data_IF_402195916599
#
_entry.id   IF_402195916599
#
_cell.length_a   1.000
_cell.length_b   1.000
_cell.length_c   1.000
_cell.angle_alpha   90.00
_cell.angle_beta   90.00
_cell.angle_gamma   90.00
#
_symmetry.space_group_name_H-M   'P 1'
#
loop_
_entity.id
_entity.type
_entity.pdbx_description
1 polymer ?
#
# COMPACT_ATOMS: atom_id res chain seq x y z
N UNK A 1 -0.59 44.04 -11.82
CA UNK A 1 -0.46 43.44 -12.78
C UNK A 1 1.08 43.25 -13.00
N UNK A 2 1.46 42.12 -12.64
CA UNK A 2 2.81 41.35 -12.34
C UNK A 2 3.79 40.78 -14.03
N UNK A 3 4.87 41.34 -14.45
CA UNK A 3 5.49 41.46 -15.11
C UNK A 3 5.88 39.75 -15.82
N UNK A 4 5.51 39.36 -16.58
CA UNK A 4 6.01 38.13 -16.82
C UNK A 4 7.20 38.17 -16.64
N UNK A 5 7.98 37.30 -16.11
CA UNK A 5 9.68 36.66 -15.97
C UNK A 5 10.01 36.59 -17.51
N UNK A 6 10.80 37.53 -17.62
CA UNK A 6 11.09 37.01 -18.72
C UNK A 6 12.14 35.47 -19.22
N UNK A 7 12.11 35.01 -20.17
CA UNK A 7 12.58 33.46 -20.60
C UNK A 7 13.69 32.80 -19.51
N UNK A 8 13.55 32.04 -19.09
CA UNK A 8 14.65 31.24 -17.93
C UNK A 8 15.83 31.06 -19.01
N UNK A 9 16.97 31.91 -18.86
CA UNK A 9 18.03 31.60 -19.91
C UNK A 9 18.77 29.95 -19.42
N UNK A 10 18.26 29.68 -18.55
CA UNK A 10 19.44 27.99 -18.03
C UNK A 10 18.22 27.30 -18.47
N UNK A 11 16.74 27.33 -18.56
CA UNK A 11 15.59 26.37 -19.03
C UNK A 11 15.43 24.96 -17.99
N UNK A 12 15.93 25.86 -16.29
CA UNK A 12 16.00 25.27 -15.37
C UNK A 12 14.95 24.70 -15.08
N UNK A 13 13.69 24.82 -16.11
CA UNK A 13 12.37 23.64 -16.14
C UNK A 13 13.11 22.07 -16.16
N UNK A 14 13.85 22.34 -16.76
CA UNK A 14 14.13 20.72 -17.21
C UNK A 14 15.20 19.90 -16.82
N UNK A 15 15.14 19.09 -15.75
CA UNK A 15 16.22 18.39 -15.37
C UNK A 15 16.32 17.30 -16.22
N UNK A 16 17.92 16.66 -16.00
CA UNK A 16 18.21 15.58 -17.25
C UNK A 16 18.50 14.68 -15.98
N UNK A 17 17.39 13.38 -15.81
CA UNK A 17 17.56 12.62 -14.85
C UNK A 17 18.78 11.46 -15.45
N UNK A 18 20.13 11.06 -14.85
CA UNK A 18 21.25 10.25 -15.00
C UNK A 18 21.04 9.12 -14.86
N UNK A 19 20.80 8.38 -16.08
CA UNK A 19 19.87 6.34 -16.26
C UNK A 19 20.17 5.62 -15.17
N UNK A 20 21.46 6.12 -14.31
CA UNK A 20 21.55 5.07 -12.84
C UNK A 20 20.59 5.70 -12.08
N UNK A 21 19.57 6.48 -12.13
CA UNK A 21 18.52 6.83 -11.70
C UNK A 21 17.08 6.61 -12.39
N UNK A 22 17.40 5.93 -13.38
CA UNK A 22 16.14 5.99 -14.41
C UNK A 22 15.75 4.20 -14.16
N UNK A 23 14.54 3.85 -14.00
CA UNK A 23 13.87 2.51 -13.78
C UNK A 23 13.39 2.03 -15.13
N UNK A 24 14.42 1.18 -15.71
CA UNK A 24 13.44 0.95 -17.30
C UNK A 24 12.00 0.57 -17.56
N UNK A 25 11.72 1.02 -18.44
CA UNK A 25 9.87 0.42 -18.74
C UNK A 25 10.25 -0.38 -19.19
N UNK A 26 9.71 -1.43 -18.51
CA UNK A 26 9.18 -2.66 -18.75
C UNK A 26 8.31 -2.96 -17.98
N UNK A 27 7.63 -5.05 -18.14
CA UNK A 27 7.00 -5.54 -17.74
C UNK A 27 6.53 -5.74 -15.81
N UNK A 28 8.23 -5.63 -15.72
CA UNK A 28 8.66 -5.94 -14.22
C UNK A 28 9.09 -4.25 -13.38
N UNK A 29 8.50 -3.19 -14.00
CA UNK A 29 9.11 -1.66 -13.99
C UNK A 29 8.76 -1.82 -12.23
N UNK A 30 7.50 -2.36 -11.40
CA UNK A 30 7.36 -2.13 -10.38
C UNK A 30 8.22 -3.14 -9.90
N UNK A 31 8.36 -3.84 -9.55
CA UNK A 31 9.62 -5.19 -8.90
C UNK A 31 11.07 -4.30 -8.85
N UNK A 32 11.46 -3.63 -10.37
CA UNK A 32 12.65 -2.89 -10.59
C UNK A 32 12.63 -1.85 -9.28
N UNK A 33 11.51 -0.93 -9.33
CA UNK A 33 11.49 -0.07 -8.69
C UNK A 33 11.52 -0.23 -7.10
N UNK A 34 10.58 -1.51 -7.09
CA UNK A 34 10.88 -1.83 -5.69
C UNK A 34 11.97 -2.29 -5.28
N UNK A 35 12.91 -2.78 -5.69
CA UNK A 35 14.54 -3.38 -5.61
C UNK A 35 15.27 -2.31 -5.50
N UNK A 36 15.15 -0.96 -6.43
CA UNK A 36 15.78 0.16 -6.22
C UNK A 36 15.54 1.33 -5.02
N UNK A 37 14.57 1.33 -4.32
CA UNK A 37 14.49 1.67 -3.57
C UNK A 37 14.41 0.72 -1.83
N UNK A 38 14.40 -0.14 -2.03
CA UNK A 38 14.23 -1.53 -1.26
C UNK A 38 15.59 -1.97 -0.66
N UNK A 39 16.41 -2.20 -1.90
CA UNK A 39 17.74 -3.06 -2.63
C UNK A 39 17.73 -4.41 -1.91
N UNK A 40 17.97 -5.48 -2.38
CA UNK A 40 17.94 -6.69 -2.37
C UNK A 40 18.18 -7.53 -0.87
N UNK A 41 19.00 -6.53 -0.30
CA UNK A 41 19.69 -6.82 1.05
C UNK A 41 18.92 -6.45 2.40
N UNK A 42 17.37 -5.61 1.94
CA UNK A 42 16.47 -5.30 2.87
C UNK A 42 15.03 -6.30 2.58
N UNK A 43 15.37 -6.81 1.38
CA UNK A 43 14.02 -7.37 1.17
C UNK A 43 14.34 -9.25 1.64
N UNK A 44 15.83 -9.32 1.56
CA UNK A 44 16.64 -10.61 1.60
C UNK A 44 16.39 -10.61 3.35
N UNK A 45 16.94 -9.99 4.22
CA UNK A 45 16.60 -10.17 5.64
C UNK A 45 16.44 -8.89 5.71
N UNK A 46 15.09 -8.68 6.03
CA UNK A 46 14.13 -7.30 6.62
C UNK A 46 14.08 -7.63 8.11
N UNK A 47 14.53 -6.23 8.65
CA UNK A 47 14.47 -5.82 9.87
C UNK A 47 13.31 -4.03 9.75
N UNK A 48 12.68 -4.04 11.16
CA UNK A 48 12.11 -3.22 11.04
C UNK A 48 12.70 -1.66 10.78
N UNK A 49 14.11 -1.75 11.35
CA UNK A 49 15.35 -0.88 10.76
C UNK A 49 15.16 -0.43 10.11
N UNK A 50 15.49 -1.40 9.11
CA UNK A 50 15.79 -1.31 7.72
C UNK A 50 14.43 -1.12 6.46
N UNK A 51 13.72 -1.71 6.85
CA UNK A 51 12.20 -1.08 6.05
C UNK A 51 11.32 0.07 6.42
N UNK A 52 11.55 0.76 7.65
CA UNK A 52 10.93 1.93 8.40
C UNK A 52 11.40 3.25 7.36
N UNK A 53 13.18 3.17 7.19
CA UNK A 53 14.03 4.22 6.21
C UNK A 53 13.26 3.90 4.84
N UNK A 54 12.62 3.36 3.96
CA UNK A 54 12.24 3.34 3.29
C UNK A 54 10.85 3.43 2.73
N UNK A 55 10.67 4.29 1.45
CA UNK A 55 9.03 4.63 1.38
C UNK A 55 8.87 4.67 0.08
N UNK A 56 7.56 4.39 -0.66
CA UNK A 56 7.12 4.31 -1.81
C UNK A 56 6.13 5.09 -1.49
N UNK A 57 5.42 6.51 -2.10
CA UNK A 57 4.68 7.74 -1.40
C UNK A 57 3.82 7.25 -2.79
N UNK A 58 2.31 7.75 -2.79
CA UNK A 58 1.56 7.29 -3.58
C UNK A 58 0.36 8.77 -3.24
N UNK A 59 0.00 9.54 -3.80
CA UNK A 59 -0.98 10.36 -4.05
C UNK A 59 -2.62 9.43 -3.94
N UNK A 60 -2.84 8.35 -4.21
CA UNK A 60 -4.02 7.51 -4.23
C UNK A 60 -3.85 6.28 -3.58
N UNK A 61 -4.30 5.54 -2.28
CA UNK A 61 -4.06 4.36 -1.35
C UNK A 61 -4.51 3.35 -2.57
N UNK A 62 -5.55 3.85 -3.14
CA UNK A 62 -5.31 1.92 -4.18
C UNK A 62 -4.00 1.87 -4.90
N UNK A 63 -3.52 2.76 -5.36
CA UNK A 63 -1.84 2.78 -5.86
C UNK A 63 -0.79 2.47 -4.82
N UNK A 64 -0.96 2.78 -3.57
CA UNK A 64 -0.21 2.55 -2.57
C UNK A 64 -0.49 1.21 -2.02
N UNK A 65 -1.98 0.73 -2.28
CA UNK A 65 -1.85 -1.06 -1.81
C UNK A 65 -1.41 -1.80 -2.97
N UNK A 66 -1.72 -1.63 -4.06
CA UNK A 66 -0.94 -2.47 -4.76
C UNK A 66 0.36 -2.65 -4.37
N UNK A 67 1.09 -1.85 -4.47
CA UNK A 67 2.43 -1.46 -3.91
C UNK A 67 3.01 -2.34 -2.84
N UNK A 68 2.10 -1.85 -1.50
CA UNK A 68 2.54 -2.63 -0.30
C UNK A 68 2.20 -4.26 -0.50
N UNK A 69 1.14 -4.76 -1.37
CA UNK A 69 1.22 -6.07 -1.19
C UNK A 69 2.03 -6.44 -2.19
N UNK A 70 2.87 -6.07 -3.40
CA UNK A 70 3.61 -6.12 -4.48
C UNK A 70 5.21 -6.19 -3.16
N UNK A 71 5.01 -5.46 -2.32
CA UNK A 71 6.68 -5.39 -1.51
C UNK A 71 6.48 -6.49 -0.22
N UNK A 72 5.23 -6.78 0.20
CA UNK A 72 5.07 -7.82 0.89
C UNK A 72 5.14 -9.42 0.21
N UNK A 73 4.36 -9.32 -1.28
CA UNK A 73 5.32 -10.29 -1.86
C UNK A 73 6.74 -11.23 -2.38
N UNK A 74 7.84 -10.11 -2.00
CA UNK A 74 8.88 -9.56 -2.33
C UNK A 74 9.86 -9.58 -1.21
N UNK A 75 9.42 -9.48 0.23
CA UNK A 75 9.89 -9.63 1.31
C UNK A 75 10.63 -10.86 1.61
N UNK A 76 11.47 -11.36 1.90
CA UNK A 76 11.94 -12.69 2.06
C UNK A 76 11.43 -13.35 3.83
N UNK A 77 10.58 -13.90 4.04
CA UNK A 77 9.98 -14.83 5.73
C UNK A 77 8.74 -14.83 5.36
N UNK A 78 7.88 -15.23 6.57
CA UNK A 78 6.70 -15.06 7.09
C UNK A 78 5.57 -14.17 6.47
N UNK A 79 4.20 -14.26 6.05
CA UNK A 79 3.50 -13.05 6.08
C UNK A 79 2.73 -13.93 6.77
N UNK A 80 1.72 -12.46 7.75
CA UNK A 80 0.70 -12.82 8.75
C UNK A 80 -0.09 -11.68 8.55
N UNK A 81 -1.43 -11.89 8.40
CA UNK A 81 -2.62 -11.26 8.13
C UNK A 81 -3.31 -11.05 9.55
N UNK A 82 -3.34 -9.76 9.88
CA UNK A 82 -4.64 -9.53 10.99
C UNK A 82 -5.81 -9.32 10.51
N UNK A 83 -7.12 -9.83 10.91
CA UNK A 83 -8.31 -9.05 10.70
C UNK A 83 -9.03 -8.47 11.46
N UNK A 84 -9.19 -7.14 11.12
CA UNK A 84 -10.49 -6.47 12.33
C UNK A 84 -11.84 -6.99 12.54
N UNK A 85 -12.32 -6.96 13.83
CA UNK A 85 -13.59 -7.47 13.94
C UNK A 85 -13.99 -6.13 14.13
N UNK A 86 -15.60 -5.89 13.50
CA UNK A 86 -16.20 -4.52 13.86
C UNK A 86 -17.66 -5.33 14.40
N UNK A 87 -18.19 -5.08 15.58
CA UNK A 87 -19.67 -5.84 16.19
C UNK A 87 -20.14 -4.60 16.24
N UNK A 88 -21.36 -4.38 15.46
CA UNK A 88 -22.60 -3.32 16.18
C UNK A 88 -23.17 -3.62 17.09
N UNK A 89 -23.16 -3.77 18.57
CA UNK A 89 -23.85 -4.20 19.47
C UNK A 89 -25.13 -3.46 19.02
N UNK A 90 -26.37 -4.03 19.02
CA UNK A 90 -28.11 -3.26 18.84
C UNK A 90 -27.97 -2.98 20.62
N UNK A 91 -28.21 -1.62 20.58
CA UNK A 91 -28.14 -0.85 21.86
C UNK A 91 -30.53 -1.15 22.20
N UNK A 92 -30.27 -1.98 22.68
CA UNK A 92 -31.77 -2.65 22.92
C UNK A 92 -31.98 -1.71 24.02
N UNK A 93 -32.88 -0.23 23.86
CA UNK A 93 -34.40 -0.24 24.64
C UNK A 93 -35.14 1.05 23.59
N UNK A 94 -35.76 -0.03 22.72
CA UNK A 94 -37.30 0.92 22.23
C UNK A 94 -37.94 -0.55 21.97
N UNK A 95 -39.21 -1.01 22.70
CA UNK A 95 -39.92 -2.09 22.49
C UNK A 95 -40.11 -2.96 21.42
N UNK A 96 -39.32 -3.92 21.25
CA UNK A 96 -39.96 -5.02 20.37
C UNK A 96 -40.36 -6.82 20.72
N UNK A 97 -41.64 -6.65 21.41
CA UNK A 97 -42.28 -8.06 21.98
C UNK A 97 -41.30 -9.05 21.57
N UNK A 98 -41.36 -9.77 22.21
CA UNK A 98 -40.62 -11.34 22.28
C UNK A 98 -41.79 -11.69 21.55
N UNK A 99 -41.61 -12.35 19.94
CA UNK A 99 -42.22 -13.55 19.83
C UNK A 99 -40.91 -14.99 19.49
N UNK A 100 -41.23 -15.93 19.98
CA UNK A 100 -40.44 -16.99 19.88
C UNK A 100 -40.81 -17.83 18.92
N UNK A 101 -39.50 -18.29 18.08
CA UNK A 101 -39.34 -19.03 17.14
C UNK A 101 -38.08 -19.12 16.92
N UNK A 102 -37.48 -20.14 17.53
CA UNK A 102 -36.51 -20.41 16.45
C UNK A 102 -36.14 -21.24 15.57
N UNK A 103 -35.38 -21.09 14.58
CA UNK A 103 -34.29 -22.05 13.97
C UNK A 103 -33.11 -21.66 13.79
N UNK A 104 -32.58 -22.31 14.56
CA UNK A 104 -30.80 -22.93 14.59
C UNK A 104 -30.93 -23.58 13.17
N UNK A 105 -29.27 -22.80 12.15
CA UNK A 105 -28.53 -23.65 12.03
C UNK A 105 -28.57 -22.63 10.22
N UNK A 106 -26.46 -22.32 10.35
CA UNK A 106 -26.21 -23.05 9.20
C UNK A 106 -24.44 -22.99 9.09
N UNK A 107 -23.98 -23.56 8.81
CA UNK A 107 -22.23 -24.18 9.14
C UNK A 107 -21.62 -23.23 7.56
N UNK A 108 -20.59 -22.77 8.69
CA UNK A 108 -19.92 -22.09 7.72
C UNK A 108 -18.46 -23.32 6.99
N UNK A 109 -18.59 -24.07 5.87
CA UNK A 109 -17.28 -25.26 5.41
C UNK A 109 -16.57 -24.29 4.50
N UNK A 110 -15.05 -23.80 4.28
CA UNK A 110 -13.86 -23.15 4.18
C UNK A 110 -13.88 -24.18 2.97
N UNK A 111 -13.38 -23.67 1.81
CA UNK A 111 -12.13 -24.40 0.63
C UNK A 111 -11.33 -23.94 1.46
#
# INVERSE_FOLDING_TARGET
IGEAAEEDPENTSWINIPPQYCVPPNEQGLSNLIGFIYYQSTLQTPSATTLQQKAVVRPKNKTADIINSKVLDMVFGESTTYISNDEARPTGNEGAERNRDAVSSRAFKHP
#
